data_IF_696667644075
#
_entry.id   IF_696667644075
#
_cell.length_a   1.000
_cell.length_b   1.000
_cell.length_c   1.000
_cell.angle_alpha   90.00
_cell.angle_beta   90.00
_cell.angle_gamma   90.00
#
_symmetry.space_group_name_H-M   'P 1'
#
loop_
_entity.id
_entity.type
_entity.pdbx_description
1 polymer ?
#
# COMPACT_ATOMS: atom_id res chain seq x y z
N UNK A 1 0.51 -1.08 -15.64
CA UNK A 1 1.61 -1.75 -14.41
C UNK A 1 2.42 -2.87 -14.27
N UNK A 2 1.69 -3.54 -14.86
CA UNK A 2 2.47 -4.87 -14.61
C UNK A 2 3.63 -4.98 -15.48
N UNK A 3 4.17 -4.45 -16.69
CA UNK A 3 5.63 -4.62 -17.08
C UNK A 3 6.43 -4.50 -16.38
N UNK A 4 6.70 -3.65 -15.52
CA UNK A 4 7.72 -3.44 -14.43
C UNK A 4 7.74 -3.91 -13.17
N UNK A 5 9.37 -3.83 -12.58
CA UNK A 5 9.06 -3.90 -11.51
C UNK A 5 8.44 -2.84 -10.59
N UNK A 6 8.79 -1.95 -11.16
CA UNK A 6 8.47 -0.43 -10.36
C UNK A 6 7.43 0.03 -10.54
N UNK A 7 6.10 -1.08 -11.70
CA UNK A 7 5.22 -1.00 -12.14
C UNK A 7 4.47 -1.56 -11.17
N UNK A 8 4.61 -3.06 -11.24
CA UNK A 8 4.23 -3.76 -10.23
C UNK A 8 4.09 -3.65 -8.47
N UNK A 9 5.18 -3.08 -7.98
CA UNK A 9 5.18 -2.06 -7.01
C UNK A 9 4.15 -1.28 -6.87
N UNK A 10 4.37 -0.33 -7.58
CA UNK A 10 2.96 0.77 -7.82
C UNK A 10 1.69 0.21 -7.42
N UNK A 11 1.28 -0.93 -8.32
CA UNK A 11 0.02 -1.68 -8.28
C UNK A 11 -0.19 -2.00 -7.13
N UNK A 12 0.57 -3.17 -6.31
CA UNK A 12 0.62 -3.32 -4.77
C UNK A 12 0.26 -2.71 -3.85
N UNK A 13 1.11 -1.15 -4.18
CA UNK A 13 0.69 -0.33 -3.20
C UNK A 13 -0.61 0.47 -3.46
N UNK A 14 -1.46 0.66 -4.53
CA UNK A 14 -2.49 1.09 -5.10
C UNK A 14 -3.44 0.17 -4.16
N UNK A 15 -3.45 -1.31 -4.14
CA UNK A 15 -4.07 -1.93 -3.51
C UNK A 15 -4.11 -1.84 -2.31
N UNK A 16 -2.89 -1.97 -1.47
CA UNK A 16 -2.49 -1.56 -0.45
C UNK A 16 -3.66 -0.37 0.34
N UNK A 17 -3.07 0.63 -0.38
CA UNK A 17 -3.53 2.25 0.26
C UNK A 17 -5.15 2.40 -0.26
N UNK A 18 -5.66 1.69 -1.30
CA UNK A 18 -7.45 1.49 -1.28
C UNK A 18 -7.90 0.79 -0.14
N UNK A 19 -7.04 -0.48 0.27
CA UNK A 19 -7.51 -1.23 1.72
C UNK A 19 -7.79 -0.40 2.76
N UNK A 20 -6.55 0.20 3.14
CA UNK A 20 -6.83 1.27 3.94
C UNK A 20 -7.86 1.92 4.23
N UNK A 21 -8.28 2.53 2.92
CA UNK A 21 -9.12 4.03 2.72
C UNK A 21 -10.51 3.30 3.08
N UNK A 22 -10.34 2.14 2.49
CA UNK A 22 -11.94 1.14 2.79
C UNK A 22 -12.01 0.87 4.10
N UNK A 23 -10.81 0.29 5.06
CA UNK A 23 -11.16 0.01 6.31
C UNK A 23 -11.39 1.27 7.01
N UNK A 24 -10.36 2.37 7.05
CA UNK A 24 -11.00 3.37 7.62
C UNK A 24 -12.07 4.72 7.22
N UNK A 25 -12.22 4.60 6.29
CA UNK A 25 -13.52 5.45 5.56
C UNK A 25 -14.86 4.93 4.91
N UNK A 26 -14.90 2.69 5.40
CA UNK A 26 -16.15 2.36 5.19
C UNK A 26 -16.36 1.66 6.84
N UNK A 27 -15.21 0.77 7.17
CA UNK A 27 -15.56 -0.58 8.29
C UNK A 27 -15.89 0.44 9.43
N UNK A 28 -14.88 1.21 9.49
CA UNK A 28 -14.56 2.05 10.68
C UNK A 28 -16.02 2.73 10.87
N UNK A 29 -17.05 3.10 10.47
CA UNK A 29 -18.35 3.73 9.97
C UNK A 29 -19.37 3.34 10.45
N UNK A 30 -19.11 1.87 9.86
CA UNK A 30 -20.29 0.63 9.55
C UNK A 30 -20.08 0.00 11.27
N UNK A 31 -18.70 0.04 11.79
CA UNK A 31 -19.08 -0.57 13.23
C UNK A 31 -20.00 0.47 14.36
N UNK A 32 -19.39 2.13 14.39
CA UNK A 32 -19.84 2.83 15.15
C UNK A 32 -21.28 3.64 14.42
N UNK A 33 -21.45 3.42 13.37
CA UNK A 33 -22.95 4.23 12.93
C UNK A 33 -24.15 3.15 13.23
N UNK A 34 -23.40 1.90 12.41
CA UNK A 34 -24.32 0.96 11.74
C UNK A 34 -24.09 -0.48 13.03
N UNK A 35 -23.47 -0.14 13.89
CA UNK A 35 -22.94 -1.68 15.02
C UNK A 35 -23.03 -2.76 13.90
N UNK A 36 -22.35 -2.69 13.21
CA UNK A 36 -21.39 -4.29 12.69
C UNK A 36 -20.36 -3.94 12.58
N UNK A 37 -19.63 -4.53 13.42
CA UNK A 37 -18.43 -5.21 13.92
C UNK A 37 -17.43 -5.99 13.35
N UNK A 38 -18.48 -6.92 12.63
CA UNK A 38 -17.63 -7.83 11.45
C UNK A 38 -17.31 -7.05 10.48
N UNK A 39 -17.36 -6.04 9.83
CA UNK A 39 -16.75 -5.73 8.73
C UNK A 39 -15.51 -5.16 9.12
N UNK A 40 -15.44 -5.15 10.15
CA UNK A 40 -14.00 -4.42 10.63
C UNK A 40 -12.74 -5.40 10.56
N UNK A 41 -13.31 -6.72 11.08
CA UNK A 41 -12.79 -8.07 11.28
C UNK A 41 -12.30 -8.73 9.61
N UNK A 42 -13.40 -8.58 8.83
CA UNK A 42 -13.00 -9.20 7.32
C UNK A 42 -12.11 -7.90 6.77
N UNK A 43 -12.29 -6.61 7.00
CA UNK A 43 -11.48 -5.70 6.28
C UNK A 43 -10.56 -5.76 7.06
N UNK A 44 -10.09 -5.74 7.83
CA UNK A 44 -8.77 -5.73 8.77
C UNK A 44 -8.13 -6.84 8.44
N UNK A 45 -8.54 -8.01 8.03
CA UNK A 45 -7.66 -8.84 7.87
C UNK A 45 -6.90 -8.96 6.47
N UNK A 46 -7.89 -8.52 5.36
CA UNK A 46 -7.90 -8.69 4.25
C UNK A 46 -6.59 -7.33 4.03
N UNK A 47 -6.86 -6.10 4.50
CA UNK A 47 -5.97 -5.49 4.60
C UNK A 47 -4.39 -5.97 5.10
N UNK A 48 -4.35 -6.35 6.59
CA UNK A 48 -3.28 -7.22 6.99
C UNK A 48 -2.95 -8.20 5.81
N UNK A 49 -3.18 -8.59 5.30
CA UNK A 49 -2.87 -9.67 3.78
C UNK A 49 -2.15 -8.79 3.16
N UNK A 50 -2.81 -7.78 2.50
CA UNK A 50 -2.43 -7.28 1.57
C UNK A 50 -1.30 -6.43 2.16
N UNK A 51 -1.13 -5.66 3.44
CA UNK A 51 -0.01 -5.08 4.06
C UNK A 51 1.56 -6.36 3.62
N UNK A 52 1.41 -7.69 4.23
CA UNK A 52 2.78 -8.66 4.01
C UNK A 52 2.69 -8.74 2.49
N UNK A 53 1.86 -8.76 1.95
CA UNK A 53 2.58 -9.33 0.43
C UNK A 53 3.10 -7.73 -0.31
N UNK A 54 2.40 -6.31 0.20
CA UNK A 54 3.36 -5.09 -0.18
C UNK A 54 4.68 -5.10 0.25
N UNK A 55 4.66 -5.73 1.50
CA UNK A 55 6.46 -5.51 2.22
C UNK A 55 6.90 -6.44 1.21
N UNK A 56 6.57 -7.92 1.08
CA UNK A 56 6.89 -8.56 0.49
C UNK A 56 7.52 -8.28 -0.68
N UNK A 57 6.68 -7.31 -1.45
CA UNK A 57 6.96 -6.43 -3.04
C UNK A 57 7.75 -5.63 -3.01
N UNK A 58 7.48 -4.83 -1.48
CA UNK A 58 8.89 -4.04 -1.20
C UNK A 58 10.63 -4.59 -1.67
N UNK A 59 10.49 -5.74 -0.92
CA UNK A 59 11.52 -6.11 -0.48
C UNK A 59 12.09 -6.70 -1.85
N UNK A 60 11.47 -7.59 -2.94
CA UNK A 60 11.31 -8.08 -3.77
C UNK A 60 12.32 -6.75 -5.10
N UNK A 61 11.18 -6.11 -4.88
CA UNK A 61 11.45 -4.57 -5.70
C UNK A 61 12.91 -3.98 -5.03
N UNK A 62 13.22 -4.04 -3.98
CA UNK A 62 14.47 -3.15 -3.29
C UNK A 62 15.90 -4.06 -3.99
N UNK A 63 16.02 -5.39 -3.67
CA UNK A 63 16.73 -6.20 -4.57
C UNK A 63 16.78 -6.45 -5.88
N UNK A 64 15.74 -5.83 -6.50
CA UNK A 64 15.92 -6.22 -8.11
C UNK A 64 16.06 -4.61 -8.73
N UNK A 65 15.84 -3.29 -8.03
CA UNK A 65 15.87 -2.00 -8.53
C UNK A 65 17.00 -1.09 -7.48
N UNK A 66 17.31 -1.65 -6.63
CA UNK A 66 18.33 -1.65 -5.83
C UNK A 66 18.30 -0.02 -5.74
N UNK A 67 17.36 0.88 -5.30
CA UNK A 67 17.10 2.09 -5.10
C UNK A 67 17.13 2.21 -3.50
N UNK A 68 17.41 3.31 -3.57
CA UNK A 68 17.90 4.36 -2.54
C UNK A 68 16.95 4.20 -0.99
N UNK A 69 17.76 4.10 0.06
CA UNK A 69 16.85 3.43 1.41
C UNK A 69 15.63 4.67 2.14
N UNK A 70 15.57 5.65 1.21
CA UNK A 70 14.52 6.49 1.81
C UNK A 70 13.43 6.19 0.71
N UNK A 71 13.24 5.18 -0.53
CA UNK A 71 12.15 4.35 -1.41
C UNK A 71 11.45 3.56 0.11
N UNK A 72 12.35 2.86 0.63
CA UNK A 72 12.00 1.68 1.16
C UNK A 72 10.89 2.52 2.16
N UNK A 73 11.87 3.01 3.28
CA UNK A 73 11.19 3.25 4.30
C UNK A 73 9.57 4.63 4.17
N UNK A 74 10.37 5.26 3.09
CA UNK A 74 8.86 6.08 2.72
C UNK A 74 7.52 5.02 2.00
N UNK A 75 8.22 3.95 1.51
CA UNK A 75 7.48 2.94 1.44
C UNK A 75 6.16 2.15 2.53
N UNK A 76 6.95 2.26 3.28
CA UNK A 76 6.41 1.72 4.58
C UNK A 76 5.53 2.69 5.32
N UNK A 77 5.98 3.46 5.55
CA UNK A 77 5.00 4.80 6.34
C UNK A 77 4.18 5.08 5.67
N UNK A 78 3.89 5.42 4.16
CA UNK A 78 3.13 5.53 3.46
C UNK A 78 1.49 4.42 3.56
N UNK A 79 1.83 3.09 4.00
CA UNK A 79 1.04 2.21 4.31
C UNK A 79 -0.31 2.27 5.59
N UNK A 80 0.50 3.33 6.34
CA UNK A 80 -0.30 4.15 7.77
C UNK A 80 -0.50 5.17 7.64
N UNK A 81 -0.68 5.87 6.86
CA UNK A 81 -1.17 6.87 6.26
C UNK A 81 -2.38 7.31 5.07
N UNK A 82 -3.21 7.67 5.56
CA UNK A 82 -4.71 7.74 4.68
C UNK A 82 -3.67 8.72 3.49
N UNK A 83 -4.21 8.19 2.12
CA UNK A 83 -3.99 8.85 0.42
C UNK A 83 -2.21 8.34 0.91
N UNK A 84 -1.18 8.17 1.69
CA UNK A 84 0.07 8.28 1.37
C UNK A 84 0.67 7.55 0.19
N UNK A 85 -0.03 6.28 -0.22
CA UNK A 85 0.61 5.60 -1.26
C UNK A 85 0.03 5.91 -2.44
N UNK A 86 -0.63 6.98 -2.53
CA UNK A 86 -1.36 8.00 -4.05
C UNK A 86 -0.02 9.32 -4.02
N UNK A 87 0.48 9.79 -3.27
CA UNK A 87 1.59 10.75 -3.19
C UNK A 87 2.95 9.56 -3.55
N UNK A 88 3.17 8.69 -3.26
CA UNK A 88 4.09 8.11 -3.47
C UNK A 88 4.34 7.60 -5.22
N UNK A 89 2.93 6.96 -5.31
CA UNK A 89 3.05 6.56 -6.71
C UNK A 89 3.19 8.09 -7.37
N UNK A 90 2.55 9.10 -7.31
CA UNK A 90 3.05 10.01 -7.92
C UNK A 90 4.85 10.82 -7.91
N UNK A 91 5.50 10.27 -6.95
CA UNK A 91 6.76 10.32 -6.50
C UNK A 91 7.87 9.63 -7.62
N UNK A 92 7.44 8.35 -7.35
CA UNK A 92 7.54 7.01 -8.42
C UNK A 92 7.40 7.09 -10.20
N UNK A 93 6.64 7.75 -10.34
CA UNK A 93 5.81 8.12 -11.89
C UNK A 93 7.47 9.05 -12.39
N UNK A 94 7.91 9.81 -11.38
CA UNK A 94 8.58 11.04 -11.80
C UNK A 94 10.24 10.99 -11.78
N UNK A 95 10.67 9.50 -11.22
CA UNK A 95 11.49 8.87 -10.66
C UNK A 95 12.26 7.85 -11.57
N UNK A 96 13.30 8.35 -12.26
CA UNK A 96 13.99 6.95 -13.63
C UNK A 96 15.12 6.25 -12.15
N UNK A 97 14.46 5.13 -12.18
CA UNK A 97 15.14 3.57 -11.45
C UNK A 97 16.11 3.54 -12.70
N UNK A 98 17.43 4.03 -12.60
CA UNK A 98 18.56 3.46 -13.37
C UNK A 98 19.04 1.62 -13.07
N UNK A 99 18.13 0.84 -13.61
CA UNK A 99 18.62 -0.64 -13.28
C UNK A 99 20.07 -1.09 -13.76
#
# INVERSE_FOLDING_TARGET
MLKTDIGRFRLMGFIEGASLLVLLFIAMPLKYIADIPEAVSVVGALHGFFFIVYLLVIGYTTIKVRWAFKWIFGSVLVAFVPFGNLMLDSRLKKTNFTV
#
